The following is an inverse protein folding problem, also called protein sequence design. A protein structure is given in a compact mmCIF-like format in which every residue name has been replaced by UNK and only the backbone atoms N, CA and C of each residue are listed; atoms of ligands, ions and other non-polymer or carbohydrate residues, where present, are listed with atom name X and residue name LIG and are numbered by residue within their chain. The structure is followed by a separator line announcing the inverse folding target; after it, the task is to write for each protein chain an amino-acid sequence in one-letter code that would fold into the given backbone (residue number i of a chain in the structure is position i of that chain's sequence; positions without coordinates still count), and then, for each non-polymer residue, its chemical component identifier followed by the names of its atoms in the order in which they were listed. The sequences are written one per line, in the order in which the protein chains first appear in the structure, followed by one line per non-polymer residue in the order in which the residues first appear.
data_IF_879153361218
#
_entry.id   IF_879153361218
#
_cell.length_a   1.000
_cell.length_b   1.000
_cell.length_c   1.000
_cell.angle_alpha   90.00
_cell.angle_beta   90.00
_cell.angle_gamma   90.00
#
_symmetry.space_group_name_H-M   'P 1'
#
loop_
_entity.id
_entity.type
_entity.pdbx_description
1 polymer ?
#
# COMPACT_ATOMS: atom_id res chain seq x y z
N UNK A 1 31.20 34.75 39.47
CA UNK A 1 31.84 34.22 38.49
C UNK A 1 31.07 33.24 37.40
N UNK A 2 30.45 33.32 36.71
CA UNK A 2 30.70 33.55 35.01
C UNK A 2 30.91 32.49 34.35
N UNK A 3 29.44 32.37 34.16
CA UNK A 3 29.21 31.75 32.45
C UNK A 3 30.24 30.26 32.02
N UNK A 4 29.52 29.62 31.59
CA UNK A 4 30.15 29.16 29.85
C UNK A 4 30.39 27.83 29.81
N UNK A 5 29.53 26.46 29.59
CA UNK A 5 29.75 25.83 28.68
C UNK A 5 28.28 24.73 28.55
N UNK A 6 27.74 25.78 28.01
CA UNK A 6 26.48 25.66 26.88
C UNK A 6 27.61 24.76 25.42
N UNK A 7 27.06 23.64 25.46
CA UNK A 7 27.62 23.11 23.94
C UNK A 7 28.83 21.38 24.55
N UNK A 8 27.59 20.80 24.84
CA UNK A 8 27.90 18.98 24.45
C UNK A 8 27.03 18.69 25.76
N UNK A 9 25.39 18.03 25.07
CA UNK A 9 24.82 17.16 24.31
C UNK A 9 23.64 17.26 23.89
N UNK A 10 23.53 17.73 22.89
CA UNK A 10 22.79 18.26 21.87
C UNK A 10 23.03 17.07 20.79
N UNK A 11 23.85 16.21 20.83
CA UNK A 11 24.50 14.94 20.20
C UNK A 11 23.95 13.52 20.55
N UNK A 12 23.34 13.33 21.67
CA UNK A 12 22.33 12.48 22.02
C UNK A 12 21.13 11.71 21.78
N UNK A 13 20.73 12.45 20.14
CA UNK A 13 19.87 12.29 19.32
C UNK A 13 19.81 11.49 18.29
N UNK A 14 21.25 10.65 18.00
CA UNK A 14 20.97 10.70 16.60
C UNK A 14 21.51 8.96 16.93
N UNK A 15 21.52 8.32 17.90
CA UNK A 15 21.78 6.85 18.29
C UNK A 15 20.71 5.56 18.03
N UNK A 16 19.46 6.48 18.83
CA UNK A 16 18.17 5.82 19.17
C UNK A 16 17.26 5.50 17.52
N UNK A 17 17.71 6.37 16.69
CA UNK A 17 16.97 6.46 15.08
C UNK A 17 17.21 5.36 14.56
N UNK A 18 18.66 4.81 15.07
CA UNK A 18 18.87 3.56 13.92
C UNK A 18 18.30 2.20 14.40
N UNK A 19 18.52 2.00 16.14
CA UNK A 19 18.06 0.48 16.52
C UNK A 19 16.34 0.33 15.95
N UNK A 20 15.26 1.05 16.01
CA UNK A 20 14.26 1.17 15.84
C UNK A 20 13.76 0.76 14.30
N UNK A 21 14.78 0.56 13.46
CA UNK A 21 14.40 0.55 12.01
C UNK A 21 15.13 -0.49 11.29
N UNK A 22 15.44 -1.49 12.15
CA UNK A 22 16.02 -3.01 11.54
C UNK A 22 14.85 -3.81 11.92
N UNK A 23 14.27 -3.55 12.79
CA UNK A 23 13.15 -4.49 13.32
C UNK A 23 11.91 -4.81 12.78
N UNK A 24 11.30 -3.93 11.80
CA UNK A 24 10.35 -4.38 10.64
C UNK A 24 11.29 -4.45 9.28
N UNK A 25 12.20 -5.37 9.16
CA UNK A 25 12.05 -6.30 7.61
C UNK A 25 10.84 -7.59 8.01
N UNK A 26 9.62 -6.70 7.31
CA UNK A 26 8.35 -7.59 6.73
C UNK A 26 9.38 -8.44 5.74
N UNK A 27 9.58 -9.61 6.12
CA UNK A 27 9.77 -10.61 5.10
C UNK A 27 8.61 -10.81 4.65
N UNK A 28 8.76 -10.38 2.97
CA UNK A 28 7.68 -10.83 2.22
C UNK A 28 7.02 -11.91 1.88
N UNK A 29 6.21 -12.93 2.16
CA UNK A 29 6.49 -14.28 1.51
C UNK A 29 6.64 -14.13 0.43
N UNK A 30 5.77 -13.73 -0.40
CA UNK A 30 5.99 -14.09 -2.29
C UNK A 30 5.90 -12.19 -2.53
N UNK A 31 6.23 -12.07 -3.94
CA UNK A 31 5.97 -10.78 -4.76
C UNK A 31 5.19 -11.31 -6.09
N UNK A 32 3.70 -10.60 -5.82
CA UNK A 32 2.56 -11.25 -6.50
C UNK A 32 2.23 -10.26 -7.55
N UNK A 33 1.75 -10.18 -9.07
CA UNK A 33 1.65 -9.11 -10.11
C UNK A 33 0.27 -8.59 -9.77
N UNK A 34 -0.34 -7.40 -9.19
CA UNK A 34 -1.79 -7.35 -9.12
C UNK A 34 -2.74 -8.05 -10.49
N UNK A 35 -2.36 -7.92 -11.90
CA UNK A 35 -3.38 -8.94 -12.55
C UNK A 35 -3.36 -10.74 -12.17
N UNK A 36 -2.82 -10.85 -11.35
CA UNK A 36 -3.15 -12.31 -11.01
C UNK A 36 -3.95 -11.98 -9.72
N UNK A 37 -4.54 -10.96 -8.90
CA UNK A 37 -5.57 -10.73 -8.04
C UNK A 37 -7.21 -10.96 -8.70
N UNK A 38 -8.03 -11.28 -8.25
CA UNK A 38 -9.39 -11.45 -8.10
C UNK A 38 -9.40 -9.40 -7.73
N UNK A 39 -10.47 -8.82 -8.90
CA UNK A 39 -10.86 -7.85 -8.28
C UNK A 39 -12.47 -7.41 -7.99
N UNK A 40 -12.43 -7.42 -6.70
CA UNK A 40 -14.37 -7.33 -6.68
C UNK A 40 -15.05 -5.12 -6.69
N UNK A 41 -15.33 -4.89 -7.83
CA UNK A 41 -16.37 -3.93 -8.09
C UNK A 41 -16.78 -3.39 -6.71
N UNK A 42 -17.71 -3.95 -6.25
CA UNK A 42 -18.72 -4.26 -4.96
C UNK A 42 -17.53 -3.81 -4.00
N UNK A 43 -16.90 -3.42 -3.64
CA UNK A 43 -15.85 -3.14 -2.52
C UNK A 43 -14.87 -2.84 -2.36
N UNK A 44 -14.45 -2.79 -3.67
CA UNK A 44 -13.19 -1.88 -4.04
C UNK A 44 -11.99 -2.47 -3.65
N UNK A 45 -11.70 -4.09 -3.62
CA UNK A 45 -10.87 -4.82 -3.11
C UNK A 45 -10.48 -6.03 -4.11
N UNK A 46 -8.74 -5.89 -3.65
CA UNK A 46 -7.93 -6.83 -4.41
C UNK A 46 -7.91 -8.47 -3.58
N UNK A 47 -8.43 -9.22 -4.17
CA UNK A 47 -8.43 -10.68 -3.75
C UNK A 47 -7.27 -11.90 -3.70
N UNK A 48 -6.22 -12.34 -3.60
CA UNK A 48 -5.40 -13.49 -3.64
C UNK A 48 -5.72 -14.48 -3.02
N UNK A 49 -5.37 -15.58 -2.99
CA UNK A 49 -5.69 -17.50 -2.72
C UNK A 49 -4.20 -17.48 -1.63
N UNK A 50 -4.41 -17.47 -0.27
CA UNK A 50 -3.54 -17.70 0.54
C UNK A 50 -3.26 -19.50 0.98
N UNK A 51 -2.14 -19.96 1.01
CA UNK A 51 -2.03 -21.36 1.28
C UNK A 51 -2.67 -21.68 2.60
N UNK A 52 -2.68 -20.76 3.53
CA UNK A 52 -3.46 -21.03 4.43
C UNK A 52 -4.81 -21.62 4.54
N UNK A 53 -5.47 -21.36 3.41
CA UNK A 53 -7.48 -21.33 3.36
C UNK A 53 -8.05 -20.35 2.98
N UNK A 54 -7.12 -19.28 3.22
CA UNK A 54 -8.24 -17.63 3.53
C UNK A 54 -7.34 -16.63 2.35
N UNK A 55 -8.00 -15.73 1.94
CA UNK A 55 -7.39 -14.88 0.73
C UNK A 55 -6.70 -13.66 1.47
N UNK A 56 -5.55 -12.99 0.51
CA UNK A 56 -5.37 -11.80 1.40
C UNK A 56 -6.22 -10.96 0.48
N UNK A 57 -6.08 -9.77 0.96
CA UNK A 57 -7.11 -8.31 0.83
C UNK A 57 -6.04 -7.41 0.55
N UNK A 58 -6.59 -6.41 -0.38
CA UNK A 58 -5.82 -5.45 -0.31
C UNK A 58 -6.52 -3.97 -0.81
N UNK A 59 -6.90 -2.89 -0.94
CA UNK A 59 -8.57 -2.30 -0.71
C UNK A 59 -7.57 -1.27 -2.06
N UNK A 60 -8.17 -0.77 -3.06
CA UNK A 60 -8.06 0.24 -4.03
C UNK A 60 -7.36 1.05 -3.69
N UNK A 61 -8.17 2.01 -2.90
CA UNK A 61 -7.64 3.28 -2.38
C UNK A 61 -6.30 2.83 -1.29
N UNK A 62 -5.94 2.02 -0.72
CA UNK A 62 -4.09 1.75 -0.38
C UNK A 62 -3.08 1.39 -1.50
N UNK A 63 -3.78 0.86 -2.86
CA UNK A 63 -2.93 1.04 -3.99
C UNK A 63 -2.92 2.50 -4.64
N UNK A 64 -3.80 3.13 -4.35
CA UNK A 64 -3.93 4.71 -4.61
C UNK A 64 -3.05 5.32 -4.28
N UNK A 65 -3.22 5.17 -2.62
CA UNK A 65 -2.20 6.14 -1.74
C UNK A 65 -0.41 5.15 -2.17
N UNK A 66 0.16 4.35 -2.93
CA UNK A 66 1.11 3.62 -2.64
C UNK A 66 1.34 2.16 -1.68
N UNK A 67 0.60 1.91 -1.17
CA UNK A 67 0.31 0.86 -0.24
C UNK A 67 0.93 -0.09 -1.45
N UNK A 68 1.65 -1.64 -1.28
CA UNK A 68 1.69 -2.73 -1.89
C UNK A 68 1.39 -3.95 -1.05
N UNK A 69 1.21 -3.47 0.06
CA UNK A 69 1.38 -4.97 1.06
C UNK A 69 -0.23 -5.27 0.94
N UNK A 70 -0.68 -6.49 0.28
CA UNK A 70 -1.56 -7.25 0.55
C UNK A 70 -1.24 -8.23 2.10
N UNK A 71 -2.05 -8.18 2.86
CA UNK A 71 -2.47 -8.73 4.34
C UNK A 71 -3.37 -9.64 4.20
N UNK A 72 -3.38 -10.92 4.30
CA UNK A 72 -4.19 -12.14 5.29
C UNK A 72 -4.58 -11.77 6.76
N UNK A 73 -5.73 -11.94 6.89
CA UNK A 73 -6.58 -11.75 8.00
C UNK A 73 -6.02 -12.50 9.20
N UNK A 74 -6.16 -14.44 8.55
CA UNK A 74 -6.13 -15.41 9.07
C UNK A 74 -4.36 -15.55 9.73
N UNK A 75 -3.20 -14.95 8.83
CA UNK A 75 -2.16 -15.80 8.59
C UNK A 75 -1.35 -14.73 9.51
N UNK A 76 -1.59 -13.40 9.35
CA UNK A 76 -0.73 -12.16 9.27
C UNK A 76 0.09 -12.04 8.51
N UNK A 77 0.32 -13.10 7.60
CA UNK A 77 1.47 -13.10 6.28
C UNK A 77 1.22 -11.96 5.63
N UNK A 78 2.60 -11.29 4.92
CA UNK A 78 2.55 -10.40 4.00
C UNK A 78 2.90 -10.48 2.37
N UNK A 79 2.43 -10.31 1.18
CA UNK A 79 2.26 -10.62 0.18
C UNK A 79 2.71 -9.21 -0.54
N UNK A 80 3.45 -8.82 -1.36
CA UNK A 80 4.29 -7.44 -1.99
C UNK A 80 3.33 -7.80 -3.07
N UNK A 81 2.45 -6.47 -3.45
CA UNK A 81 1.88 -6.45 -4.59
C UNK A 81 2.68 -5.76 -5.92
N UNK A 82 3.05 -6.16 -7.13
CA UNK A 82 3.51 -5.92 -8.19
C UNK A 82 2.57 -4.81 -8.79
N UNK A 83 2.91 -3.74 -9.17
CA UNK A 83 1.92 -2.77 -10.18
C UNK A 83 2.50 -1.74 -10.41
N UNK A 84 2.05 -0.85 -11.73
CA UNK A 84 2.79 -0.09 -12.20
C UNK A 84 1.57 1.34 -11.94
N UNK A 85 2.46 2.38 -11.18
CA UNK A 85 1.11 3.18 -10.62
C UNK A 85 0.63 4.38 -11.84
N UNK A 86 1.34 4.02 -12.57
CA UNK A 86 1.24 4.99 -14.13
C UNK A 86 0.30 4.31 -14.82
N UNK A 87 0.10 2.88 -15.00
CA UNK A 87 -1.03 2.35 -15.53
C UNK A 87 -2.65 2.24 -14.29
N UNK A 88 -2.48 2.45 -13.07
CA UNK A 88 -2.84 2.09 -12.69
C UNK A 88 -3.43 3.75 -12.30
N UNK A 89 -2.71 4.29 -12.19
CA UNK A 89 -3.60 6.19 -12.87
C UNK A 89 -4.51 6.55 -14.27
N UNK A 90 -4.30 5.79 -14.85
CA UNK A 90 -4.43 6.07 -16.54
C UNK A 90 -5.67 4.99 -16.28
N UNK A 91 -6.23 3.86 -15.63
CA UNK A 91 -7.39 3.87 -15.14
C UNK A 91 -8.47 3.89 -14.91
N UNK A 92 -8.15 4.53 -13.45
CA UNK A 92 -8.87 5.28 -12.83
C UNK A 92 -9.72 6.58 -14.25
N UNK A 93 -8.91 7.17 -14.64
CA UNK A 93 -8.92 8.12 -15.52
C UNK A 93 -9.74 7.92 -17.13
N UNK A 94 -9.83 6.13 -17.25
CA UNK A 94 -10.68 5.98 -18.40
C UNK A 94 -12.19 5.43 -17.43
N UNK A 95 -11.69 5.03 -16.70
CA UNK A 95 -13.23 5.12 -15.50
C UNK A 95 -13.76 6.20 -15.57
N UNK A 96 -13.97 7.31 -14.86
CA UNK A 96 -14.20 8.60 -15.12
C UNK A 96 -14.38 8.77 -15.93
N UNK A 97 -13.91 9.06 -17.27
CA UNK A 97 -14.13 9.38 -19.01
C UNK A 97 -15.61 8.34 -19.08
N UNK A 98 -15.68 7.35 -18.90
CA UNK A 98 -16.86 6.19 -19.38
C UNK A 98 -18.07 6.73 -18.79
N UNK A 99 -18.46 7.05 -17.10
CA UNK A 99 -18.93 7.37 -16.69
C UNK A 99 -19.43 8.49 -17.33
N UNK A 100 -19.03 9.79 -17.89
CA UNK A 100 -19.28 10.74 -18.48
C UNK A 100 -20.11 10.30 -19.67
N UNK A 101 -19.98 9.44 -20.42
CA UNK A 101 -20.29 8.76 -21.43
C UNK A 101 -21.58 8.39 -21.65
N UNK A 102 -21.98 7.74 -20.30
CA UNK A 102 -22.96 7.08 -19.79
C UNK A 102 -23.88 7.76 -19.56
N UNK A 103 -23.88 8.97 -18.76
CA UNK A 103 -24.29 10.31 -18.06
C UNK A 103 -25.03 11.12 -19.81
N UNK A 104 -24.65 11.02 -21.03
CA UNK A 104 -24.72 11.64 -21.87
C UNK A 104 -26.29 11.10 -22.63
N UNK A 105 -25.47 9.74 -22.72
CA UNK A 105 -26.44 8.65 -23.58
C UNK A 105 -27.96 8.78 -23.37
N UNK A 106 -28.30 9.17 -22.11
CA UNK A 106 -29.38 8.85 -21.64
C UNK A 106 -30.40 10.33 -21.60
N UNK A 107 -30.40 11.30 -22.31
CA UNK A 107 -30.48 12.27 -22.79
C UNK A 107 -31.21 12.20 -24.34
N UNK A 108 -31.89 11.57 -24.34
CA UNK A 108 -33.07 10.92 -26.05
C UNK A 108 -34.01 10.86 -25.80
#
# INVERSE_FOLDING_TARGET
MITDRMCVLNLYLSSFREFNYYRIMSVYHDEVEIEDFEYDEDEEVYYFPCPCGDQFQISKAELAAGVEEATCPSCSLVIKVIYDKEAFAAKQEELIRDEEKQLVTQKV
#
